data_IF_148533685766
#
_entry.id   IF_148533685766
#
_cell.length_a   1.000
_cell.length_b   1.000
_cell.length_c   1.000
_cell.angle_alpha   90.00
_cell.angle_beta   90.00
_cell.angle_gamma   90.00
#
_symmetry.space_group_name_H-M   'P 1'
#
loop_
_entity.id
_entity.type
_entity.pdbx_description
1 polymer ?
#
# COMPACT_ATOMS: atom_id res chain seq x y z
N UNK A 1 4.88 8.76 10.45
CA UNK A 1 4.48 7.51 10.21
C UNK A 1 4.58 7.61 8.53
N UNK A 2 5.57 6.92 8.21
CA UNK A 2 5.39 6.80 6.83
C UNK A 2 5.81 5.22 6.08
N UNK A 3 4.33 5.01 5.73
CA UNK A 3 3.97 3.08 5.18
C UNK A 3 4.76 3.21 4.10
N UNK A 4 5.63 2.36 4.10
CA UNK A 4 6.44 1.83 2.56
C UNK A 4 5.99 0.31 2.16
N UNK A 5 4.64 -0.53 2.53
CA UNK A 5 4.60 -1.48 1.94
C UNK A 5 4.75 -1.84 0.17
N UNK A 6 5.85 -2.50 -0.07
CA UNK A 6 5.55 -2.75 -1.60
C UNK A 6 5.40 -4.04 -1.98
N UNK A 7 4.61 -4.19 -2.63
CA UNK A 7 3.13 -3.97 -2.91
C UNK A 7 2.03 -4.76 -2.21
N UNK A 8 1.50 -4.11 -1.73
CA UNK A 8 -0.05 -5.31 -1.12
C UNK A 8 -0.96 -5.83 -2.60
N UNK A 9 -0.87 -6.85 -2.78
CA UNK A 9 -1.79 -7.23 -3.80
C UNK A 9 -1.37 -7.21 -5.48
N UNK A 10 0.59 -7.50 -5.07
CA UNK A 10 1.07 -7.14 -6.69
C UNK A 10 1.56 -9.12 -6.86
N UNK A 11 0.77 -9.35 -8.01
CA UNK A 11 0.91 -10.56 -8.41
C UNK A 11 2.51 -10.61 -8.68
N UNK A 12 2.29 -12.33 -8.64
CA UNK A 12 4.01 -12.79 -9.66
C UNK A 12 5.10 -12.36 -8.04
N UNK A 13 5.46 -11.29 -7.51
CA UNK A 13 6.27 -11.31 -6.72
C UNK A 13 5.77 -11.54 -4.76
N UNK A 14 4.50 -10.70 -4.66
CA UNK A 14 3.92 -10.88 -3.10
C UNK A 14 3.10 -11.68 -2.75
N UNK A 15 2.31 -12.17 -4.33
CA UNK A 15 1.08 -13.27 -4.54
C UNK A 15 1.24 -14.08 -5.50
N UNK A 16 1.32 -15.46 -5.26
CA UNK A 16 1.81 -16.04 -6.47
C UNK A 16 2.07 -17.65 -5.68
N UNK A 17 1.86 -18.74 -6.24
CA UNK A 17 2.14 -19.80 -5.38
C UNK A 17 3.69 -20.48 -4.84
N UNK A 18 4.84 -18.98 -5.40
CA UNK A 18 5.95 -19.30 -4.86
C UNK A 18 6.10 -18.19 -3.57
N UNK A 19 5.41 -17.47 -3.75
CA UNK A 19 5.83 -16.31 -3.01
C UNK A 19 5.74 -16.29 -1.39
N UNK A 20 5.66 -17.82 -0.97
CA UNK A 20 5.40 -17.99 0.38
C UNK A 20 4.63 -16.89 1.29
N UNK A 21 3.40 -16.39 0.38
CA UNK A 21 1.99 -15.51 1.07
C UNK A 21 1.10 -16.40 1.86
N UNK A 22 0.85 -15.99 2.93
CA UNK A 22 -0.58 -16.73 3.48
C UNK A 22 -1.50 -15.85 3.24
N UNK A 23 -1.98 -15.18 2.48
CA UNK A 23 -3.39 -14.03 2.00
C UNK A 23 -3.25 -14.24 0.70
N UNK A 24 -4.69 -13.90 -0.17
CA UNK A 24 -4.44 -13.94 -0.90
C UNK A 24 -4.30 -12.11 -1.65
N UNK A 25 -3.71 -11.51 -2.99
CA UNK A 25 -3.91 -10.49 -3.35
C UNK A 25 -5.09 -9.70 -2.89
N UNK A 26 -6.03 -9.67 -2.92
CA UNK A 26 -7.53 -9.33 -2.73
C UNK A 26 -7.47 -9.01 -1.25
N UNK A 27 -6.80 -9.55 -0.17
CA UNK A 27 -6.83 -9.42 1.40
C UNK A 27 -5.57 -8.79 1.48
N UNK A 28 -4.32 -8.84 0.95
CA UNK A 28 -3.25 -7.69 1.38
C UNK A 28 -3.68 -6.69 1.07
N UNK A 29 -4.53 -5.96 0.06
CA UNK A 29 -4.98 -4.95 -0.15
C UNK A 29 -5.71 -4.48 0.86
N UNK A 30 -7.17 -5.45 1.03
CA UNK A 30 -8.16 -5.28 2.72
C UNK A 30 -6.96 -4.96 3.99
N UNK A 31 -6.03 -5.57 3.85
CA UNK A 31 -4.67 -5.73 5.36
C UNK A 31 -4.39 -4.11 5.38
N UNK A 32 -3.35 -4.05 4.00
CA UNK A 32 -3.26 -2.74 4.09
C UNK A 32 -4.31 -1.83 4.53
N UNK A 33 -5.32 -1.52 4.09
CA UNK A 33 -6.32 -0.53 4.33
C UNK A 33 -6.57 -0.31 6.07
N UNK A 34 -6.63 -2.03 6.79
CA UNK A 34 -7.08 -1.96 8.01
C UNK A 34 -6.30 -1.50 8.96
N UNK A 35 -4.77 -2.14 8.54
CA UNK A 35 -3.32 -1.36 9.43
C UNK A 35 -3.40 0.43 9.13
N UNK A 36 -3.55 1.07 7.69
CA UNK A 36 -3.75 2.34 7.84
C UNK A 36 -4.79 2.78 8.54
N UNK A 37 -5.83 2.24 8.88
CA UNK A 37 -7.02 2.80 9.73
C UNK A 37 -6.49 2.34 11.30
N UNK A 38 -6.22 1.57 11.45
CA UNK A 38 -5.52 0.76 12.96
C UNK A 38 -4.54 2.18 13.22
N UNK A 39 -3.48 2.48 12.88
CA UNK A 39 -2.40 3.56 12.54
C UNK A 39 -3.02 4.31 12.80
N UNK A 40 -3.93 4.95 12.24
CA UNK A 40 -4.61 6.34 12.01
C UNK A 40 -5.09 6.71 13.34
N UNK A 41 -6.04 5.59 13.96
CA UNK A 41 -6.75 5.20 15.40
C UNK A 41 -5.86 5.61 16.52
N UNK A 42 -4.42 4.94 16.53
CA UNK A 42 -3.82 4.62 17.34
C UNK A 42 -2.76 6.22 17.67
N UNK A 43 -2.31 6.59 16.59
CA UNK A 43 -1.59 8.19 16.56
C UNK A 43 -1.95 9.36 17.09
N UNK A 44 -1.36 9.93 17.94
CA UNK A 44 -1.90 10.95 19.04
C UNK A 44 -2.26 12.32 18.36
N UNK A 45 -2.85 13.24 18.24
CA UNK A 45 -2.78 14.32 17.52
C UNK A 45 -1.12 15.07 17.67
N UNK A 46 -1.33 16.02 15.95
CA UNK A 46 -0.11 16.53 15.76
C UNK A 46 1.09 15.18 15.28
N UNK A 47 0.89 14.34 15.03
CA UNK A 47 1.55 13.25 14.15
C UNK A 47 1.09 12.98 13.05
N UNK A 48 1.65 12.92 11.93
CA UNK A 48 1.67 12.40 10.67
C UNK A 48 1.54 11.08 10.21
N UNK A 49 0.46 11.05 9.14
CA UNK A 49 0.67 9.18 8.45
C UNK A 49 0.72 9.29 7.22
N UNK A 50 1.60 9.16 6.87
CA UNK A 50 1.67 9.12 5.31
C UNK A 50 2.01 7.58 3.98
N UNK A 51 2.00 7.31 3.23
CA UNK A 51 2.81 6.37 2.71
C UNK A 51 2.93 6.47 1.20
N UNK A 52 3.84 5.71 1.18
CA UNK A 52 4.69 5.46 -0.12
C UNK A 52 3.56 4.62 -1.12
N UNK A 53 2.91 4.83 -2.39
CA UNK A 53 2.61 3.64 -3.38
C UNK A 53 3.09 3.78 -4.50
N UNK A 54 3.30 2.86 -5.11
CA UNK A 54 3.20 3.02 -6.71
C UNK A 54 2.78 3.56 -7.35
N UNK A 55 3.11 3.73 -8.34
CA UNK A 55 3.08 4.38 -9.55
C UNK A 55 2.64 3.62 -10.74
N UNK A 56 1.01 3.42 -10.84
CA UNK A 56 0.24 2.29 -11.58
C UNK A 56 -0.51 3.01 -12.79
N UNK A 57 -0.56 2.80 -13.73
CA UNK A 57 -1.88 3.20 -14.63
C UNK A 57 -2.93 2.36 -14.07
N UNK A 58 -3.27 1.81 -13.50
CA UNK A 58 -4.22 0.78 -13.08
C UNK A 58 -4.45 1.20 -11.05
N UNK A 59 -4.62 2.55 -10.82
CA UNK A 59 -4.33 2.27 -9.39
C UNK A 59 -4.52 1.08 -7.98
N UNK A 60 -6.02 1.50 -9.01
CA UNK A 60 -7.10 0.52 -8.00
C UNK A 60 -6.98 -1.03 -7.76
N UNK A 61 -5.74 -1.32 -9.19
CA UNK A 61 -5.33 -2.56 -8.84
C UNK A 61 -4.89 -3.49 -7.63
N UNK A 62 -3.97 -2.25 -7.01
CA UNK A 62 -3.09 -2.45 -5.53
C UNK A 62 -3.91 -1.58 -4.39
N UNK A 63 -4.72 -0.62 -4.49
CA UNK A 63 -4.92 0.13 -3.38
C UNK A 63 -6.06 0.63 -3.11
N UNK A 64 -7.09 0.34 -2.10
CA UNK A 64 -8.38 1.17 -2.07
C UNK A 64 -8.10 2.60 -1.82
N UNK A 65 -7.65 3.19 -2.86
CA UNK A 65 -7.62 4.90 -2.73
C UNK A 65 -8.62 5.75 -1.92
N UNK A 66 -9.84 5.19 -2.28
CA UNK A 66 -11.18 5.80 -2.07
C UNK A 66 -11.02 6.04 -0.05
N UNK A 67 -10.86 4.17 0.48
CA UNK A 67 -10.95 4.50 1.79
C UNK A 67 -9.00 4.40 2.39
N UNK A 68 -8.31 5.05 1.54
CA UNK A 68 -7.05 5.27 2.43
C UNK A 68 -6.55 6.84 2.18
N UNK A 69 -7.24 7.98 1.19
CA UNK A 69 -7.41 8.93 1.15
C UNK A 69 -7.91 9.89 2.45
N UNK A 70 -8.99 9.44 2.97
CA UNK A 70 -8.90 10.19 4.07
C UNK A 70 -8.28 9.50 5.16
N UNK A 71 -7.80 8.46 5.41
CA UNK A 71 -6.79 8.58 6.44
C UNK A 71 -5.35 8.51 7.08
N UNK A 72 -5.03 8.83 5.44
CA UNK A 72 -3.49 9.87 5.64
C UNK A 72 -3.41 11.23 5.41
N UNK A 73 -2.40 11.93 5.83
CA UNK A 73 -1.82 13.11 5.94
C UNK A 73 -2.10 13.83 3.95
N UNK A 74 -1.11 12.45 3.83
CA UNK A 74 -0.76 13.00 2.07
C UNK A 74 -0.43 11.31 1.63
N UNK A 75 0.08 11.03 0.38
CA UNK A 75 0.51 10.12 -0.40
C UNK A 75 1.77 10.24 -0.90
N UNK A 76 2.86 9.47 -1.18
CA UNK A 76 3.63 9.70 -1.72
C UNK A 76 3.95 9.15 -2.59
N UNK A 77 4.09 9.04 -4.26
CA UNK A 77 3.61 8.23 -5.15
C UNK A 77 4.88 8.08 -6.18
N UNK A 78 5.23 6.73 -5.62
CA UNK A 78 7.27 6.15 -5.98
C UNK A 78 6.89 6.26 -7.91
N UNK A 79 7.04 8.05 -8.83
CA UNK A 79 7.18 7.94 -10.11
C UNK A 79 8.81 7.64 -10.61
N UNK A 80 9.30 6.51 -9.61
CA UNK A 80 10.78 6.37 -9.85
C UNK A 80 10.83 4.62 -10.55
N UNK A 81 11.84 3.73 -10.86
CA UNK A 81 11.76 2.42 -10.89
C UNK A 81 10.96 1.84 -12.06
N UNK A 82 10.19 3.27 -13.16
CA UNK A 82 9.27 3.10 -14.54
C UNK A 82 10.17 1.94 -15.50
N UNK A 83 11.58 1.59 -15.65
CA UNK A 83 12.30 1.14 -16.66
C UNK A 83 13.62 0.88 -15.79
N UNK A 84 14.60 -0.24 -16.02
CA UNK A 84 15.96 -0.94 -15.80
C UNK A 84 16.15 -2.04 -16.26
N UNK A 85 17.36 -2.04 -15.72
CA UNK A 85 18.01 -3.49 -16.42
C UNK A 85 17.57 -4.87 -16.34
N UNK A 86 16.17 -5.14 -15.64
CA UNK A 86 15.59 -6.00 -14.94
C UNK A 86 14.78 -6.40 -15.74
#
# INVERSE_FOLDING_TARGET
VDIDWEFPGFEGYTCGANSGCRTSCSQQVADFTAVVRELRAALPPGYLLTAALRASPIPTAHHDLAQLHPLLDWINLMTYDLYGAW
#
